data_IF_281608958537
#
_entry.id   IF_281608958537
#
_cell.length_a   1.000
_cell.length_b   1.000
_cell.length_c   1.000
_cell.angle_alpha   90.00
_cell.angle_beta   90.00
_cell.angle_gamma   90.00
#
_symmetry.space_group_name_H-M   'P 1'
#
loop_
_entity.id
_entity.type
_entity.pdbx_description
1 polymer ?
#
# COMPACT_ATOMS: atom_id res chain seq x y z
N UNK A 1 1.20 -27.12 10.79
CA UNK A 1 2.61 -26.01 11.58
C UNK A 1 2.42 -25.19 11.03
N UNK A 2 1.37 -24.09 11.12
CA UNK A 2 1.49 -22.74 10.18
C UNK A 2 2.58 -21.78 11.44
N UNK A 3 3.42 -21.38 10.47
CA UNK A 3 4.69 -20.64 11.20
C UNK A 3 3.77 -19.21 10.73
N UNK A 4 3.11 -18.56 11.19
CA UNK A 4 3.21 -17.14 11.91
C UNK A 4 4.38 -16.27 11.73
N UNK A 5 4.75 -15.33 10.92
CA UNK A 5 5.38 -14.21 10.75
C UNK A 5 5.94 -13.60 11.99
N UNK A 6 6.64 -13.46 12.88
CA UNK A 6 7.39 -12.86 13.99
C UNK A 6 7.60 -11.55 13.43
N UNK A 7 6.05 -10.99 13.98
CA UNK A 7 6.20 -9.45 14.13
C UNK A 7 6.95 -9.48 15.05
N UNK A 8 8.33 -8.26 14.92
CA UNK A 8 8.64 -7.29 15.92
C UNK A 8 8.35 -6.33 16.36
N UNK A 9 7.85 -6.26 17.66
CA UNK A 9 6.75 -5.53 18.38
C UNK A 9 5.52 -5.57 17.78
N UNK A 10 4.53 -6.26 19.02
CA UNK A 10 3.00 -7.11 19.14
C UNK A 10 2.14 -5.68 19.13
N UNK A 11 2.29 -5.03 17.84
CA UNK A 11 0.96 -4.19 17.02
C UNK A 11 1.10 -4.79 15.48
N UNK A 12 -0.21 -4.91 15.12
CA UNK A 12 -0.57 -5.61 13.80
C UNK A 12 -0.81 -4.27 13.15
N UNK A 13 0.52 -4.19 12.23
CA UNK A 13 0.02 -2.63 11.33
C UNK A 13 -0.90 -3.16 10.14
N UNK A 14 -1.78 -3.85 10.45
CA UNK A 14 -2.63 -3.71 8.98
C UNK A 14 -3.52 -3.29 8.78
N UNK A 15 -4.31 -2.44 9.69
CA UNK A 15 -5.12 -1.26 9.63
C UNK A 15 -4.30 -0.41 9.49
N UNK A 16 -3.23 0.06 9.66
CA UNK A 16 -2.36 1.46 9.25
C UNK A 16 -2.25 1.30 7.36
N UNK A 17 -2.00 0.03 7.19
CA UNK A 17 -1.21 -0.12 5.92
C UNK A 17 -2.51 0.16 5.23
N UNK A 18 -3.80 -0.79 5.35
CA UNK A 18 -4.79 -0.80 4.62
C UNK A 18 -5.51 0.49 4.96
N UNK A 19 -5.48 1.65 5.62
CA UNK A 19 -5.55 2.99 5.43
C UNK A 19 -5.49 3.58 4.86
N UNK A 20 -3.69 3.24 4.09
CA UNK A 20 -2.65 3.83 3.03
C UNK A 20 -3.55 3.30 1.36
N UNK A 21 -3.77 2.24 1.99
CA UNK A 21 -3.98 0.90 0.78
C UNK A 21 -5.29 2.21 0.17
N UNK A 22 -6.06 2.24 0.76
CA UNK A 22 -7.50 2.88 1.01
C UNK A 22 -7.66 4.16 0.64
N UNK A 23 -6.63 5.00 0.68
CA UNK A 23 -7.16 6.35 0.95
C UNK A 23 -6.21 6.59 -1.15
N UNK A 24 -5.20 5.82 -1.23
CA UNK A 24 -4.59 5.71 -2.44
C UNK A 24 -5.60 5.19 -3.34
N UNK A 25 -6.70 4.29 -3.41
CA UNK A 25 -7.27 3.49 -4.11
C UNK A 25 -8.46 4.22 -4.46
N UNK A 26 -9.15 5.09 -3.38
CA UNK A 26 -9.99 6.23 -2.88
C UNK A 26 -9.83 7.27 -4.36
N UNK A 27 -8.36 7.55 -3.95
CA UNK A 27 -7.80 8.65 -4.88
C UNK A 27 -7.97 8.56 -6.75
N UNK A 28 -7.43 6.94 -6.71
CA UNK A 28 -7.48 6.94 -7.96
C UNK A 28 -8.89 6.02 -8.85
N UNK A 29 -9.43 6.02 -7.95
CA UNK A 29 -11.10 5.70 -8.68
C UNK A 29 -11.46 7.13 -8.64
N UNK A 30 -11.52 8.26 -7.76
CA UNK A 30 -11.87 9.39 -8.46
C UNK A 30 -12.23 9.70 -9.72
N UNK A 31 -13.48 10.40 -10.23
CA UNK A 31 -13.28 11.17 -11.20
C UNK A 31 -12.97 11.93 -11.36
N UNK A 32 -12.64 12.73 -12.79
CA UNK A 32 -11.83 13.90 -12.70
C UNK A 32 -12.33 15.15 -12.36
N UNK A 33 -13.90 14.58 -12.06
CA UNK A 33 -15.32 15.69 -11.54
C UNK A 33 -15.28 15.74 -9.95
N UNK A 34 -14.82 15.13 -9.29
CA UNK A 34 -14.71 14.62 -8.08
C UNK A 34 -13.58 14.91 -7.56
N UNK A 35 -12.03 14.96 -8.00
CA UNK A 35 -11.14 15.04 -7.48
C UNK A 35 -9.99 15.71 -8.89
N UNK A 36 -9.49 16.71 -8.82
CA UNK A 36 -8.31 17.80 -10.01
C UNK A 36 -7.40 16.69 -10.20
N UNK A 37 -7.26 16.24 -11.48
CA UNK A 37 -5.93 15.25 -11.87
C UNK A 37 -4.77 15.40 -10.84
N UNK A 38 -4.54 16.97 -10.79
CA UNK A 38 -3.20 17.42 -10.59
C UNK A 38 -2.70 17.11 -8.93
N UNK A 39 -4.13 17.02 -8.42
CA UNK A 39 -4.12 17.09 -7.29
C UNK A 39 -4.56 15.49 -6.39
N UNK A 40 -4.88 14.38 -7.40
CA UNK A 40 -5.12 13.42 -7.18
C UNK A 40 -3.34 12.84 -7.28
N UNK A 41 -2.68 12.95 -8.57
CA UNK A 41 -1.31 12.99 -8.54
C UNK A 41 -0.29 13.58 -7.43
N UNK A 42 -0.36 14.88 -7.13
CA UNK A 42 -0.13 15.32 -5.80
C UNK A 42 -0.10 14.48 -4.41
N UNK A 43 -1.77 13.77 -4.16
CA UNK A 43 -1.50 13.30 -3.23
C UNK A 43 -0.97 11.63 -2.78
N UNK A 44 -0.82 11.24 -4.25
CA UNK A 44 0.08 9.97 -3.98
C UNK A 44 1.54 10.39 -4.13
N UNK A 45 2.01 11.53 -4.70
CA UNK A 45 3.22 12.16 -4.18
C UNK A 45 3.67 11.97 -3.00
N UNK A 46 2.49 12.58 -2.38
CA UNK A 46 2.71 13.04 -1.09
C UNK A 46 2.94 11.99 -0.09
N UNK A 47 2.21 10.81 -0.04
CA UNK A 47 1.93 10.06 0.41
C UNK A 47 3.51 8.88 0.31
N UNK A 48 3.98 8.46 -1.18
CA UNK A 48 5.00 8.02 -1.90
C UNK A 48 6.09 8.75 -1.17
N UNK A 49 6.45 9.85 -1.08
CA UNK A 49 7.69 10.82 -0.61
C UNK A 49 7.60 10.90 1.19
N UNK A 50 6.25 10.46 1.78
CA UNK A 50 6.57 10.39 3.40
C UNK A 50 6.88 8.62 3.96
N UNK A 51 6.54 7.46 2.67
CA UNK A 51 6.83 6.28 2.90
C UNK A 51 8.32 6.44 2.45
N UNK A 52 8.84 6.79 1.63
CA UNK A 52 10.63 6.90 1.22
C UNK A 52 11.10 7.14 2.61
N UNK A 53 10.78 7.67 3.26
CA UNK A 53 11.91 7.13 5.05
C UNK A 53 12.21 5.80 5.44
N UNK A 54 10.80 4.77 4.84
CA UNK A 54 11.19 3.38 5.32
C UNK A 54 12.63 2.91 5.02
N UNK A 55 12.86 2.63 5.94
CA UNK A 55 14.08 1.43 5.39
C UNK A 55 13.88 -0.30 4.95
N UNK A 56 15.05 -0.17 4.00
CA UNK A 56 14.28 -1.94 3.50
C UNK A 56 14.07 -2.68 4.48
N UNK A 57 14.31 -2.61 5.78
CA UNK A 57 13.60 -3.86 5.94
C UNK A 57 12.14 -3.42 6.20
N UNK A 58 11.61 -2.06 6.98
CA UNK A 58 10.43 -1.56 6.53
C UNK A 58 9.19 -1.77 5.70
N UNK A 59 9.98 -1.54 4.49
CA UNK A 59 9.55 -1.56 2.98
C UNK A 59 8.98 -3.21 2.62
N UNK A 60 10.32 -3.88 3.27
CA UNK A 60 9.79 -5.59 2.90
C UNK A 60 8.84 -5.84 4.16
N UNK A 61 8.48 -5.25 5.15
CA UNK A 61 7.41 -5.23 5.95
C UNK A 61 6.05 -5.47 5.74
N UNK A 62 6.21 -3.79 5.51
CA UNK A 62 4.79 -2.83 4.64
C UNK A 62 4.32 -4.15 2.66
N UNK A 63 5.79 -4.99 2.52
CA UNK A 63 4.95 -5.60 1.06
C UNK A 63 4.57 -6.47 1.95
N UNK A 64 4.86 -7.34 3.18
CA UNK A 64 4.15 -8.47 3.45
C UNK A 64 2.84 -8.10 3.80
N UNK A 65 2.69 -6.95 4.96
CA UNK A 65 1.48 -6.87 5.10
C UNK A 65 0.30 -6.48 3.84
N UNK A 66 0.60 -5.94 2.77
CA UNK A 66 -0.21 -5.77 1.60
C UNK A 66 -0.25 -7.13 1.41
N UNK A 67 0.55 -7.77 1.10
CA UNK A 67 0.22 -9.67 0.79
C UNK A 67 -0.68 -9.90 1.47
N UNK A 68 -0.77 -10.01 2.67
CA UNK A 68 -1.57 -10.18 3.79
C UNK A 68 -2.66 -9.83 3.60
N UNK A 69 -2.99 -8.37 3.16
CA UNK A 69 -4.53 -7.34 2.84
C UNK A 69 -5.18 -8.27 1.27
N UNK A 70 -4.05 -8.48 0.26
CA UNK A 70 -4.86 -8.72 -0.82
C UNK A 70 -5.36 -10.29 -0.97
N UNK A 71 -4.77 -11.03 -0.08
CA UNK A 71 -5.00 -12.51 0.69
C UNK A 71 -6.24 -12.52 0.87
N UNK A 72 -6.45 -11.62 1.97
CA UNK A 72 -8.12 -11.11 2.26
C UNK A 72 -8.80 -10.48 2.17
N UNK A 73 -8.86 -10.30 0.83
CA UNK A 73 -9.66 -9.82 0.05
C UNK A 73 -10.63 -10.34 -0.22
N UNK A 74 -11.90 -9.89 -0.65
CA UNK A 74 -13.07 -10.56 -1.49
C UNK A 74 -13.05 -10.27 -2.71
N UNK A 75 -12.66 -8.78 -2.75
CA UNK A 75 -12.63 -8.21 -4.46
C UNK A 75 -11.45 -8.60 -5.10
N UNK A 76 -11.41 -9.47 -6.41
CA UNK A 76 -10.06 -9.56 -6.82
C UNK A 76 -9.43 -8.66 -7.42
N UNK A 77 -10.23 -7.44 -7.96
CA UNK A 77 -10.00 -6.23 -8.06
C UNK A 77 -8.79 -5.33 -7.32
N UNK A 78 -9.87 -5.39 -5.76
CA UNK A 78 -9.00 -4.89 -5.04
C UNK A 78 -7.61 -5.64 -4.63
N UNK A 79 -7.55 -6.76 -4.60
CA UNK A 79 -6.49 -6.95 -4.63
C UNK A 79 -5.29 -6.95 -5.65
N UNK A 80 -5.83 -7.05 -6.74
CA UNK A 80 -4.50 -6.87 -7.56
C UNK A 80 -4.05 -5.31 -7.42
N UNK A 81 -5.19 -4.57 -6.86
CA UNK A 81 -4.88 -3.03 -6.74
C UNK A 81 -3.56 -2.81 -5.87
N UNK A 82 -3.76 -3.88 -4.25
CA UNK A 82 -3.17 -3.70 -3.19
C UNK A 82 -1.47 -4.36 -3.84
N UNK A 83 -1.70 -5.42 -4.53
CA UNK A 83 -0.06 -6.05 -4.96
C UNK A 83 0.52 -4.99 -5.79
N UNK A 84 -0.19 -3.63 -6.22
CA UNK A 84 0.59 -2.46 -7.17
C UNK A 84 1.12 -1.82 -6.43
N UNK A 85 0.71 -1.82 -5.21
CA UNK A 85 1.12 -0.19 -4.65
C UNK A 85 2.55 -0.14 -4.36
N UNK A 86 3.42 -1.24 -3.79
CA UNK A 86 4.97 -1.11 -3.57
C UNK A 86 5.72 -0.47 -5.22
N UNK A 87 4.48 -1.06 -6.75
CA UNK A 87 5.37 -0.54 -7.81
C UNK A 87 4.97 1.10 -7.71
N UNK A 88 3.53 1.13 -7.77
CA UNK A 88 2.88 2.48 -7.42
C UNK A 88 4.29 3.82 -6.93
N UNK A 89 4.52 3.21 -5.69
CA UNK A 89 5.05 4.39 -4.68
C UNK A 89 6.34 4.23 -4.68
N UNK A 90 7.32 3.13 -5.03
CA UNK A 90 8.65 3.28 -5.33
C UNK A 90 9.46 2.54 -6.59
N UNK A 91 8.29 2.64 -7.52
CA UNK A 91 8.89 1.61 -8.80
C UNK A 91 8.96 0.41 -8.88
N UNK A 92 9.65 -0.42 -9.96
CA UNK A 92 9.85 -1.78 -10.19
C UNK A 92 11.22 -2.23 -9.45
N UNK A 93 11.13 -3.09 -8.42
CA UNK A 93 12.26 -3.87 -7.94
C UNK A 93 13.83 -3.32 -8.83
N UNK A 94 14.98 -2.93 -8.28
CA UNK A 94 15.73 -3.05 -9.25
C UNK A 94 16.21 -4.77 -8.74
N UNK A 95 16.71 -4.52 -10.61
CA UNK A 95 17.49 -6.48 -10.59
C UNK A 95 18.62 -6.87 -9.94
#
# INVERSE_FOLDING_TARGET
MLLHPVSIAGVDNTPLVRAIVDALAFVDDAGDDEIEPDTAVKCTEVIGAALDGLTGADRAEFALVLERIATSADDPAYAEYVRSVPFLLWGPPEE
#
